data_IF_828370180614
#
_entry.id   IF_828370180614
#
_cell.length_a   1.000
_cell.length_b   1.000
_cell.length_c   1.000
_cell.angle_alpha   90.00
_cell.angle_beta   90.00
_cell.angle_gamma   90.00
#
_symmetry.space_group_name_H-M   'P 1'
#
loop_
_entity.id
_entity.type
_entity.pdbx_description
1 polymer ?
#
# COMPACT_ATOMS: atom_id res chain seq x y z
N UNK A 1 -14.73 -29.72 -23.49
CA UNK A 1 -14.60 -29.27 -22.19
C UNK A 1 -14.12 -29.80 -21.00
N UNK A 2 -13.77 -29.00 -20.58
CA UNK A 2 -13.12 -29.19 -19.15
C UNK A 2 -14.01 -29.86 -18.10
N UNK A 3 -13.94 -31.03 -17.43
CA UNK A 3 -14.65 -31.44 -16.35
C UNK A 3 -14.89 -30.52 -15.37
N UNK A 4 -15.91 -30.39 -14.74
CA UNK A 4 -16.04 -29.45 -13.53
C UNK A 4 -16.78 -30.07 -12.73
N UNK A 5 -16.10 -29.73 -11.59
CA UNK A 5 -16.69 -30.34 -10.01
C UNK A 5 -17.04 -28.91 -9.31
N UNK A 6 -17.61 -29.79 -8.15
CA UNK A 6 -18.56 -28.71 -7.21
C UNK A 6 -17.52 -28.47 -5.90
N UNK A 7 -16.84 -27.26 -5.21
CA UNK A 7 -16.18 -27.62 -4.25
C UNK A 7 -16.89 -28.65 -3.00
N UNK A 8 -18.09 -28.48 -3.26
CA UNK A 8 -18.84 -29.40 -2.04
C UNK A 8 -18.37 -31.01 -2.25
N UNK A 9 -17.98 -31.17 -3.41
CA UNK A 9 -17.71 -32.78 -4.06
C UNK A 9 -16.07 -33.01 -3.76
N UNK A 10 -15.34 -32.17 -3.80
CA UNK A 10 -13.66 -31.73 -3.61
C UNK A 10 -13.54 -32.11 -1.94
N UNK A 11 -13.48 -31.81 -1.01
CA UNK A 11 -13.33 -31.02 0.15
C UNK A 11 -14.45 -30.91 0.88
N UNK A 12 -13.94 -31.20 2.67
CA UNK A 12 -14.99 -30.91 3.42
C UNK A 12 -14.31 -29.65 4.08
N UNK A 13 -15.66 -28.78 4.18
CA UNK A 13 -15.19 -27.17 4.87
C UNK A 13 -15.88 -27.23 6.23
N UNK A 14 -15.07 -26.86 7.14
CA UNK A 14 -14.59 -26.90 8.37
C UNK A 14 -14.86 -25.78 9.22
N UNK A 15 -15.76 -25.33 9.91
CA UNK A 15 -16.46 -23.51 10.08
C UNK A 15 -15.19 -23.66 11.33
N UNK A 16 -14.55 -22.26 11.32
CA UNK A 16 -14.05 -22.09 12.58
C UNK A 16 -14.97 -21.63 13.88
N UNK A 17 -14.44 -21.94 14.85
CA UNK A 17 -15.36 -21.91 16.70
C UNK A 17 -15.83 -20.40 17.15
N UNK A 18 -17.06 -20.02 17.47
CA UNK A 18 -17.41 -18.83 17.83
C UNK A 18 -17.10 -18.84 18.55
N UNK A 19 -15.90 -18.03 19.42
CA UNK A 19 -15.49 -17.20 20.49
C UNK A 19 -15.54 -16.17 21.05
N UNK A 20 -16.29 -15.48 22.00
CA UNK A 20 -16.47 -14.60 22.42
C UNK A 20 -15.63 -13.50 22.51
N UNK A 21 -16.05 -12.27 23.08
CA UNK A 21 -15.17 -11.48 23.49
C UNK A 21 -14.67 -11.61 24.46
N UNK A 22 -15.08 -12.40 25.45
CA UNK A 22 -14.71 -12.63 27.20
C UNK A 22 -13.71 -14.03 26.72
N UNK A 23 -13.60 -14.67 25.37
CA UNK A 23 -12.67 -16.00 25.48
C UNK A 23 -11.27 -15.13 25.04
N UNK A 24 -10.71 -13.83 25.02
CA UNK A 24 -9.87 -13.57 24.28
C UNK A 24 -8.71 -13.02 25.33
N UNK A 25 -8.15 -13.75 26.01
CA UNK A 25 -6.82 -13.46 26.98
C UNK A 25 -5.29 -13.33 26.20
N UNK A 26 -4.70 -13.45 27.22
CA UNK A 26 -3.46 -13.08 26.83
C UNK A 26 -2.01 -14.27 26.82
N UNK A 27 -2.75 -15.33 26.98
CA UNK A 27 -2.36 -16.83 26.82
C UNK A 27 -3.20 -18.10 26.21
N UNK A 28 -2.04 -18.95 25.92
CA UNK A 28 -2.76 -19.99 24.86
C UNK A 28 -2.52 -19.35 23.69
N UNK A 29 -3.39 -20.57 22.62
CA UNK A 29 -3.05 -20.55 21.07
C UNK A 29 -3.92 -19.51 20.55
N UNK A 30 -3.42 -19.01 19.86
CA UNK A 30 -4.13 -17.41 19.08
C UNK A 30 -5.08 -17.80 18.21
N UNK A 31 -6.38 -17.05 18.21
CA UNK A 31 -7.34 -17.14 17.46
C UNK A 31 -7.45 -16.20 16.52
N UNK A 32 -7.09 -16.90 15.24
CA UNK A 32 -7.20 -16.20 14.03
C UNK A 32 -8.69 -15.54 13.49
N UNK A 33 -8.77 -14.30 13.13
CA UNK A 33 -9.81 -13.71 12.51
C UNK A 33 -9.31 -13.70 11.17
N UNK A 34 -10.45 -13.11 10.76
CA UNK A 34 -10.50 -12.79 9.13
C UNK A 34 -9.39 -11.38 9.01
N UNK A 35 -9.75 -10.66 10.27
CA UNK A 35 -8.29 -9.20 9.62
C UNK A 35 -6.98 -9.53 10.37
N UNK A 36 -6.84 -10.96 10.73
CA UNK A 36 -5.44 -11.44 11.29
C UNK A 36 -4.94 -11.94 9.80
N UNK A 37 -5.78 -12.09 8.68
CA UNK A 37 -5.46 -12.77 7.54
C UNK A 37 -5.23 -11.82 6.39
N UNK A 38 -5.84 -10.93 6.81
CA UNK A 38 -6.44 -9.55 5.90
C UNK A 38 -4.75 -9.04 6.02
N UNK A 39 -4.19 -8.74 7.17
CA UNK A 39 -2.91 -8.03 7.87
C UNK A 39 -3.57 -6.89 8.68
N UNK A 40 -4.85 -6.86 8.36
CA UNK A 40 -5.62 -5.50 9.49
C UNK A 40 -6.21 -5.45 10.88
N UNK A 41 -5.01 -6.75 11.22
CA UNK A 41 -5.09 -6.76 12.83
C UNK A 41 -4.56 -6.00 13.79
N UNK A 42 -4.88 -5.27 14.58
CA UNK A 42 -4.23 -4.67 15.86
C UNK A 42 -4.41 -5.21 16.97
N UNK A 43 -4.54 -6.69 17.47
CA UNK A 43 -4.68 -7.20 18.34
C UNK A 43 -4.93 -8.90 18.23
N UNK A 44 -3.67 -9.56 18.10
CA UNK A 44 -4.74 -11.15 18.39
C UNK A 44 -5.14 -11.41 19.95
N UNK A 45 -6.20 -12.31 19.92
CA UNK A 45 -6.39 -13.00 20.74
C UNK A 45 -6.05 -14.30 21.20
N UNK A 46 -5.45 -14.79 22.40
CA UNK A 46 -5.24 -16.26 22.86
C UNK A 46 -6.33 -16.86 23.89
N UNK A 47 -6.71 -18.31 23.29
CA UNK A 47 -7.05 -18.77 24.32
C UNK A 47 -6.52 -19.99 24.72
N UNK A 48 -6.94 -20.24 26.05
CA UNK A 48 -6.12 -21.56 26.53
C UNK A 48 -7.50 -22.34 27.52
N UNK A 49 -8.97 -22.08 27.19
CA UNK A 49 -9.96 -22.91 27.06
C UNK A 49 -10.29 -24.82 26.38
N UNK A 50 -11.23 -24.90 27.06
CA UNK A 50 -11.97 -26.41 25.71
C UNK A 50 -12.42 -25.83 24.82
N UNK A 51 -11.91 -26.38 23.72
CA UNK A 51 -12.41 -26.29 22.27
C UNK A 51 -12.35 -27.44 21.22
N UNK A 52 -13.38 -27.55 20.08
CA UNK A 52 -13.39 -28.57 19.50
C UNK A 52 -11.89 -28.53 18.44
N UNK A 53 -11.71 -29.86 18.85
CA UNK A 53 -10.06 -30.21 18.05
C UNK A 53 -9.62 -29.77 16.38
N UNK A 54 -11.03 -29.80 15.83
CA UNK A 54 -11.27 -30.06 14.48
C UNK A 54 -10.89 -28.51 14.04
N UNK A 55 -11.25 -26.88 14.82
CA UNK A 55 -10.77 -25.93 14.38
C UNK A 55 -9.11 -25.49 14.80
N UNK A 56 -8.72 -26.53 15.09
CA UNK A 56 -7.12 -25.85 15.08
C UNK A 56 -6.70 -26.34 13.54
N UNK A 57 -6.11 -25.13 13.81
CA UNK A 57 -5.10 -25.00 12.35
C UNK A 57 -3.37 -25.12 12.61
N UNK A 58 -2.55 -25.58 11.86
CA UNK A 58 -1.13 -26.02 11.54
C UNK A 58 -0.72 -25.45 10.28
N UNK A 59 0.61 -24.90 10.32
CA UNK A 59 0.94 -24.61 8.92
C UNK A 59 0.72 -25.07 7.78
N UNK A 60 0.40 -24.98 6.73
CA UNK A 60 0.10 -25.87 5.51
C UNK A 60 -1.15 -26.14 5.10
N UNK A 61 -2.13 -25.67 6.06
CA UNK A 61 -3.65 -25.60 6.01
C UNK A 61 -4.39 -24.51 5.53
N UNK A 62 -5.30 -24.85 4.28
CA UNK A 62 -5.75 -23.90 3.79
C UNK A 62 -7.20 -23.55 4.55
N UNK A 63 -7.45 -22.57 4.74
CA UNK A 63 -8.17 -21.48 4.97
C UNK A 63 -9.46 -20.70 3.87
N UNK A 64 -10.38 -20.59 4.03
CA UNK A 64 -11.04 -19.79 3.21
C UNK A 64 -11.99 -18.77 4.14
N UNK A 65 -11.70 -17.21 3.82
CA UNK A 65 -12.91 -16.59 4.36
C UNK A 65 -14.17 -16.54 3.79
N UNK A 66 -15.18 -16.37 4.38
CA UNK A 66 -17.10 -16.51 3.51
C UNK A 66 -17.06 -15.25 3.78
N UNK A 67 -17.04 -14.47 4.54
CA UNK A 67 -17.74 -13.17 4.88
C UNK A 67 -16.90 -12.40 5.56
N UNK A 68 -17.39 -10.55 5.47
CA UNK A 68 -16.20 -9.43 5.28
C UNK A 68 -15.93 -9.35 3.95
N UNK A 69 -14.53 -9.95 4.18
CA UNK A 69 -13.27 -10.32 2.70
C UNK A 69 -13.01 -11.63 2.56
N UNK A 70 -13.78 -11.47 1.33
CA UNK A 70 -13.52 -12.87 0.79
C UNK A 70 -11.82 -13.56 0.62
N UNK A 71 -11.48 -14.44 0.82
CA UNK A 71 -10.27 -14.54 0.22
C UNK A 71 -9.98 -16.07 0.90
N UNK A 72 -8.79 -16.67 0.13
CA UNK A 72 -8.10 -18.02 0.22
C UNK A 72 -6.40 -17.46 0.60
N UNK A 73 -6.34 -18.66 1.99
CA UNK A 73 -5.12 -18.13 2.58
C UNK A 73 -4.71 -19.63 3.00
N UNK A 74 -3.04 -20.04 2.92
CA UNK A 74 -2.27 -21.17 2.98
C UNK A 74 -1.52 -20.90 4.63
N UNK A 75 -1.99 -21.11 5.36
CA UNK A 75 -2.03 -21.09 6.97
C UNK A 75 0.15 -21.26 7.04
N UNK A 76 0.64 -20.15 7.42
CA UNK A 76 1.81 -20.03 7.70
C UNK A 76 2.65 -20.19 9.26
N UNK A 77 1.51 -20.07 10.24
CA UNK A 77 2.08 -19.03 11.66
C UNK A 77 2.36 -20.15 12.63
N UNK A 78 2.35 -21.35 12.49
CA UNK A 78 2.51 -21.99 13.44
C UNK A 78 1.05 -22.69 14.00
N UNK A 79 0.71 -23.04 14.65
CA UNK A 79 -0.72 -24.02 15.88
C UNK A 79 -1.45 -22.64 15.97
N UNK A 80 -2.78 -22.97 15.67
CA UNK A 80 -3.68 -21.42 16.03
C UNK A 80 -5.29 -22.26 16.27
N UNK A 81 -5.97 -21.38 16.40
CA UNK A 81 -7.87 -21.72 16.40
C UNK A 81 -8.34 -20.85 15.73
N UNK A 82 -9.24 -21.65 15.13
CA UNK A 82 -10.01 -20.59 13.86
C UNK A 82 -11.09 -20.21 14.48
N UNK A 83 -11.24 -18.87 14.39
CA UNK A 83 -12.30 -18.13 14.30
C UNK A 83 -13.77 -18.48 13.21
N UNK A 84 -14.68 -18.47 13.68
CA UNK A 84 -15.73 -18.34 12.79
C UNK A 84 -16.18 -17.38 11.58
N UNK A 85 -16.62 -17.83 11.05
CA UNK A 85 -16.81 -17.41 9.06
C UNK A 85 -15.60 -17.09 8.53
N UNK A 86 -14.40 -18.41 8.60
CA UNK A 86 -13.19 -18.84 8.29
C UNK A 86 -13.55 -20.25 7.93
N UNK A 87 -13.59 -20.57 6.79
CA UNK A 87 -13.38 -22.38 7.04
C UNK A 87 -11.81 -23.07 6.84
N UNK A 88 -11.90 -24.19 7.53
CA UNK A 88 -10.63 -25.04 7.41
C UNK A 88 -11.15 -26.00 6.29
N UNK A 89 -10.51 -26.35 5.35
CA UNK A 89 -10.31 -26.90 4.04
C UNK A 89 -9.92 -28.55 4.46
N UNK A 90 -10.42 -29.57 4.40
CA UNK A 90 -10.17 -30.88 4.89
C UNK A 90 -9.89 -31.61 3.61
N UNK A 91 -9.31 -31.79 2.56
CA UNK A 91 -8.90 -32.50 1.70
C UNK A 91 -9.05 -33.81 1.57
N UNK A 92 -10.52 -34.42 1.77
CA UNK A 92 -11.01 -35.60 2.57
C UNK A 92 -11.83 -36.70 1.05
N UNK A 93 -12.09 -36.03 0.51
CA UNK A 93 -13.74 -36.31 -0.94
C UNK A 93 -12.92 -37.31 -2.29
N UNK A 94 -11.99 -36.27 -2.64
CA UNK A 94 -10.95 -36.58 -4.21
C UNK A 94 -9.58 -36.50 -3.86
N UNK A 95 -8.73 -36.82 -4.80
CA UNK A 95 -7.19 -36.10 -4.34
C UNK A 95 -7.60 -35.19 -5.74
N UNK A 96 -7.04 -33.95 -5.02
CA UNK A 96 -6.95 -32.63 -5.77
C UNK A 96 -5.20 -32.04 -5.10
N UNK A 97 -4.71 -31.54 -6.22
CA UNK A 97 -3.38 -30.49 -5.75
C UNK A 97 -3.88 -29.23 -5.06
N UNK A 98 -3.45 -29.10 -4.21
CA UNK A 98 -3.53 -28.04 -3.10
C UNK A 98 -3.32 -26.94 -3.50
N UNK A 99 -2.71 -26.62 -4.17
CA UNK A 99 -2.28 -25.20 -4.92
C UNK A 99 -3.08 -24.95 -6.06
N UNK A 100 -3.04 -25.90 -7.05
CA UNK A 100 -4.41 -25.61 -7.85
C UNK A 100 -5.19 -25.08 -7.14
N UNK A 101 -5.97 -25.84 -6.03
CA UNK A 101 -7.57 -26.04 -5.79
C UNK A 101 -7.11 -24.24 -5.35
N UNK A 102 -6.64 -23.65 -4.34
CA UNK A 102 -6.35 -22.39 -3.75
C UNK A 102 -6.70 -21.34 -4.94
N UNK A 103 -5.59 -21.48 -6.35
CA UNK A 103 -6.03 -20.53 -7.18
C UNK A 103 -7.27 -21.18 -7.82
N UNK A 104 -7.85 -21.70 -8.40
CA UNK A 104 -9.27 -22.33 -8.47
C UNK A 104 -10.54 -21.04 -7.81
N UNK A 105 -10.19 -21.69 -6.36
CA UNK A 105 -11.30 -20.99 -5.47
C UNK A 105 -11.12 -19.75 -5.45
N UNK A 106 -9.21 -19.08 -5.49
CA UNK A 106 -9.23 -17.87 -5.80
C UNK A 106 -9.73 -16.56 -6.76
N UNK A 107 -9.65 -17.28 -7.77
CA UNK A 107 -10.44 -16.62 -8.86
C UNK A 107 -11.96 -16.82 -8.75
N UNK A 108 -12.84 -17.51 -8.62
CA UNK A 108 -14.13 -18.05 -8.40
C UNK A 108 -14.26 -16.94 -7.42
N UNK A 109 -13.79 -16.79 -5.98
CA UNK A 109 -14.40 -15.46 -5.22
C UNK A 109 -14.17 -14.59 -5.82
N UNK A 110 -12.98 -14.29 -6.14
CA UNK A 110 -13.01 -12.72 -6.98
C UNK A 110 -14.07 -12.43 -8.20
N UNK A 111 -14.77 -13.56 -8.85
CA UNK A 111 -15.75 -13.16 -9.35
C UNK A 111 -16.87 -12.88 -9.22
N UNK A 112 -17.44 -14.00 -7.67
CA UNK A 112 -18.43 -13.57 -6.91
C UNK A 112 -18.29 -11.97 -6.11
N UNK A 113 -17.59 -11.74 -6.06
CA UNK A 113 -17.17 -10.11 -5.27
C UNK A 113 -17.39 -9.42 -6.23
N UNK A 114 -17.03 -9.03 -7.34
CA UNK A 114 -17.27 -8.40 -8.45
C UNK A 114 -18.89 -8.24 -8.81
N UNK A 115 -19.52 -9.27 -8.87
CA UNK A 115 -20.93 -9.75 -8.94
C UNK A 115 -21.67 -9.27 -7.85
N UNK A 116 -21.18 -9.12 -6.66
CA UNK A 116 -21.79 -8.29 -5.16
C UNK A 116 -21.95 -7.08 -4.92
N UNK A 117 -22.55 -6.64 -5.99
CA UNK A 117 -23.03 -5.39 -6.26
C UNK A 117 -24.20 -4.86 -4.99
N UNK A 118 -24.07 -3.94 -4.17
CA UNK A 118 -25.07 -3.06 -3.08
C UNK A 118 -25.54 -3.52 -1.86
N UNK A 119 -24.69 -5.04 -0.88
CA UNK A 119 -25.27 -5.61 0.15
C UNK A 119 -24.44 -5.03 1.56
N UNK A 120 -25.00 -4.82 2.37
CA UNK A 120 -24.49 -4.04 3.10
C UNK A 120 -23.62 -5.18 3.95
N UNK A 121 -23.18 -6.47 4.20
CA UNK A 121 -22.80 -7.39 4.38
C UNK A 121 -22.68 -9.07 3.97
N UNK A 122 -21.35 -8.40 2.82
CA UNK A 122 -20.40 -9.58 1.90
C UNK A 122 -20.83 -11.13 2.60
N UNK A 123 -21.17 -11.88 2.43
CA UNK A 123 -21.17 -12.85 3.23
C UNK A 123 -21.71 -14.15 2.06
N UNK A 124 -21.11 -15.52 2.34
CA UNK A 124 -21.47 -16.45 1.00
C UNK A 124 -21.77 -17.66 1.92
N UNK A 125 -23.00 -18.34 2.05
CA UNK A 125 -23.45 -19.60 2.53
C UNK A 125 -22.81 -20.12 2.33
N UNK A 126 -22.82 -21.46 2.86
CA UNK A 126 -22.71 -22.52 3.11
C UNK A 126 -22.68 -23.54 1.62
N UNK A 127 -24.50 -23.46 1.44
CA UNK A 127 -24.70 -24.26 0.37
C UNK A 127 -24.40 -23.71 -1.09
N UNK A 128 -23.92 -22.44 -0.87
CA UNK A 128 -24.04 -21.72 -2.45
C UNK A 128 -22.53 -21.74 -2.62
N UNK A 129 -21.91 -21.74 -1.51
CA UNK A 129 -20.25 -22.06 -1.42
C UNK A 129 -19.63 -24.06 -1.99
N UNK A 130 -20.36 -24.41 -1.62
CA UNK A 130 -20.40 -26.20 -1.75
C UNK A 130 -21.08 -26.04 -3.52
N UNK A 131 -21.55 -25.33 -4.23
CA UNK A 131 -22.22 -25.71 -5.30
C UNK A 131 -21.07 -24.63 -6.13
N UNK A 132 -19.97 -24.14 -5.77
CA UNK A 132 -18.95 -23.27 -6.84
C UNK A 132 -18.59 -24.45 -7.76
N UNK A 133 -18.05 -24.25 -8.73
CA UNK A 133 -17.99 -25.01 -9.92
C UNK A 133 -16.63 -24.35 -10.35
N UNK A 134 -16.07 -25.44 -9.98
CA UNK A 134 -14.12 -25.65 -10.53
C UNK A 134 -14.25 -25.87 -11.75
N UNK A 135 -12.98 -25.84 -12.45
CA UNK A 135 -12.25 -26.62 -13.55
C UNK A 135 -11.91 -28.03 -12.75
N UNK A 136 -11.62 -29.03 -13.28
CA UNK A 136 -11.25 -30.22 -12.31
C UNK A 136 -10.78 -31.13 -13.89
N UNK A 137 -9.18 -30.84 -14.54
CA UNK A 137 -8.15 -31.50 -15.13
C UNK A 137 -7.74 -32.57 -14.49
N UNK A 138 -7.05 -33.66 -15.10
CA UNK A 138 -6.07 -34.49 -15.07
C UNK A 138 -4.96 -34.09 -13.58
N UNK A 139 -4.64 -34.85 -12.50
CA UNK A 139 -3.70 -34.79 -11.74
C UNK A 139 -2.55 -34.06 -11.98
N UNK A 140 -2.06 -34.29 -12.99
CA UNK A 140 -0.67 -33.97 -14.01
C UNK A 140 -0.86 -32.87 -14.09
N UNK A 141 -2.01 -31.99 -15.17
CA UNK A 141 -2.43 -30.97 -15.51
C UNK A 141 -2.65 -30.08 -14.36
N UNK A 142 -3.47 -30.46 -13.17
CA UNK A 142 -3.58 -29.67 -11.69
C UNK A 142 -1.91 -28.96 -11.55
N UNK A 143 -1.27 -29.83 -11.42
CA UNK A 143 -0.18 -29.95 -10.62
C UNK A 143 0.83 -28.49 -11.55
N UNK A 144 0.89 -28.91 -13.30
CA UNK A 144 1.34 -27.92 -14.42
C UNK A 144 0.98 -26.61 -13.96
N UNK A 145 -0.34 -26.08 -13.87
CA UNK A 145 -1.20 -25.30 -13.68
C UNK A 145 -0.45 -24.49 -12.44
N UNK A 146 -0.62 -25.22 -11.12
CA UNK A 146 0.27 -24.53 -10.15
C UNK A 146 1.04 -24.54 -9.84
N UNK A 147 2.42 -25.25 -10.97
CA UNK A 147 3.34 -24.91 -11.33
C UNK A 147 4.06 -23.43 -11.57
N UNK A 148 3.06 -23.36 -13.11
CA UNK A 148 3.46 -22.62 -13.24
C UNK A 148 2.47 -20.93 -12.85
N UNK A 149 1.57 -21.01 -12.37
CA UNK A 149 1.06 -19.95 -11.41
C UNK A 149 2.05 -19.51 -10.23
N UNK A 150 2.61 -20.52 -9.56
CA UNK A 150 2.85 -20.05 -8.60
C UNK A 150 4.59 -19.36 -8.84
N UNK A 151 5.06 -19.86 -9.90
CA UNK A 151 6.60 -19.46 -10.86
C UNK A 151 6.36 -17.92 -10.79
N UNK A 152 4.70 -17.41 -11.52
CA UNK A 152 4.41 -15.25 -11.95
C UNK A 152 4.28 -15.29 -10.10
N UNK A 153 3.78 -15.80 -9.87
CA UNK A 153 3.46 -15.07 -7.77
C UNK A 153 4.68 -15.27 -7.25
N UNK A 154 6.32 -15.79 -7.43
CA UNK A 154 6.68 -15.52 -6.92
C UNK A 154 7.80 -14.57 -7.67
N UNK A 155 7.90 -14.31 -8.68
CA UNK A 155 8.38 -13.48 -9.95
C UNK A 155 7.80 -11.87 -9.59
N UNK A 156 6.56 -12.22 -9.13
CA UNK A 156 5.59 -10.97 -8.67
C UNK A 156 6.23 -10.51 -7.32
N UNK A 157 6.44 -11.22 -6.43
CA UNK A 157 6.89 -10.86 -4.82
C UNK A 157 8.17 -10.51 -4.72
N UNK A 158 8.75 -11.27 -5.63
CA UNK A 158 10.23 -10.92 -5.94
C UNK A 158 11.09 -8.71 -6.16
N UNK A 159 9.69 -8.73 -6.88
CA UNK A 159 9.82 -7.42 -7.60
C UNK A 159 9.18 -6.89 -6.96
N UNK A 160 8.06 -6.80 -5.90
CA UNK A 160 7.68 -5.84 -4.50
C UNK A 160 9.17 -5.99 -3.56
N UNK A 161 9.81 -6.52 -3.56
CA UNK A 161 10.73 -7.13 -2.62
C UNK A 161 11.68 -5.95 -2.93
N UNK A 162 12.36 -6.02 -4.25
CA UNK A 162 13.28 -5.72 -5.16
C UNK A 162 13.04 -3.50 -5.28
N UNK A 163 11.63 -3.34 -4.85
CA UNK A 163 11.10 -2.22 -4.93
C UNK A 163 11.54 -1.69 -3.50
N UNK A 164 10.90 -2.10 -2.69
CA UNK A 164 11.91 -1.85 -1.37
C UNK A 164 12.95 -1.86 -0.79
N UNK A 165 13.51 -3.09 -1.23
CA UNK A 165 15.04 -2.91 -1.28
C UNK A 165 15.73 -1.45 -2.00
N UNK A 166 15.32 -0.75 -2.82
CA UNK A 166 15.88 0.41 -3.79
C UNK A 166 15.67 1.03 -2.66
N UNK A 167 14.38 1.17 -2.04
CA UNK A 167 14.15 2.70 -0.83
C UNK A 167 14.71 2.36 0.47
N UNK A 168 15.19 1.13 1.03
CA UNK A 168 16.13 1.00 1.78
C UNK A 168 17.86 1.28 1.21
N UNK A 169 17.75 1.04 0.11
CA UNK A 169 19.29 1.88 -0.49
C UNK A 169 19.73 3.16 -0.17
N UNK A 170 18.44 3.49 -0.63
CA UNK A 170 18.48 5.23 -1.09
C UNK A 170 18.64 5.54 0.43
N UNK A 171 17.91 4.93 1.66
CA UNK A 171 17.84 6.02 2.61
C UNK A 171 19.44 5.47 3.55
N UNK A 172 19.87 4.13 3.64
CA UNK A 172 21.30 3.79 3.57
C UNK A 172 22.39 4.31 2.95
N UNK A 173 22.27 5.11 1.84
CA UNK A 173 23.34 5.89 1.21
C UNK A 173 23.11 7.43 1.81
N UNK A 174 21.63 7.99 1.71
CA UNK A 174 21.54 9.26 2.75
C UNK A 174 22.31 9.25 4.03
N UNK A 175 21.98 8.14 5.05
CA UNK A 175 23.37 8.20 6.13
C UNK A 175 24.36 7.94 6.23
N UNK A 176 24.79 6.87 5.05
CA UNK A 176 26.20 7.09 4.99
C UNK A 176 26.90 8.57 4.96
N UNK A 177 25.93 9.33 3.66
CA UNK A 177 27.25 10.64 3.18
C UNK A 177 26.66 11.32 4.14
N UNK A 178 25.33 11.85 5.42
CA UNK A 178 25.32 12.94 5.79
C UNK A 178 24.98 12.90 7.34
N UNK A 179 24.80 11.38 7.78
CA UNK A 179 24.61 10.95 9.07
C UNK A 179 23.35 10.64 9.35
N UNK A 180 22.38 10.56 10.57
CA UNK A 180 21.32 10.97 11.03
C UNK A 180 21.10 12.45 11.32
N UNK A 181 20.11 12.81 10.51
CA UNK A 181 19.84 14.15 10.55
C UNK A 181 19.22 14.20 11.99
N UNK A 182 18.48 13.87 12.37
CA UNK A 182 17.73 14.10 13.60
C UNK A 182 18.59 14.28 14.76
N UNK A 183 19.59 13.88 14.49
CA UNK A 183 20.86 13.84 16.06
C UNK A 183 21.67 14.73 15.16
N UNK A 184 21.82 15.09 14.28
CA UNK A 184 23.15 15.51 13.33
C UNK A 184 24.57 14.84 14.15
N UNK A 185 24.52 13.77 13.60
CA UNK A 185 25.43 12.98 13.80
C UNK A 185 27.09 13.82 13.37
N UNK A 186 27.29 14.00 12.04
CA UNK A 186 27.81 14.72 11.59
C UNK A 186 28.28 16.20 11.83
N UNK A 187 27.78 16.56 12.64
CA UNK A 187 27.60 18.30 13.24
C UNK A 187 28.11 19.09 12.01
N UNK A 188 26.95 18.96 11.12
CA UNK A 188 26.51 19.88 9.78
C UNK A 188 25.86 21.05 9.96
N UNK A 189 25.94 22.39 9.83
CA UNK A 189 25.61 23.39 9.91
C UNK A 189 24.24 23.25 9.87
N UNK A 190 23.38 23.70 10.90
CA UNK A 190 21.79 24.53 10.92
C UNK A 190 21.28 25.08 10.61
N UNK A 191 20.29 25.16 9.56
CA UNK A 191 19.70 26.08 8.92
C UNK A 191 18.25 25.61 9.34
N UNK A 192 17.76 26.90 8.86
CA UNK A 192 16.02 27.40 8.71
C UNK A 192 15.40 26.91 7.49
N UNK A 193 14.31 26.21 7.26
CA UNK A 193 13.90 25.90 5.75
C UNK A 193 13.36 27.36 4.94
N UNK A 194 13.27 28.18 6.23
CA UNK A 194 12.91 29.63 5.37
C UNK A 194 13.58 30.05 4.59
N UNK A 195 15.15 29.67 5.20
CA UNK A 195 16.09 30.53 4.54
C UNK A 195 16.76 29.59 2.73
N UNK A 196 16.01 28.87 3.03
CA UNK A 196 16.64 27.89 1.53
C UNK A 196 15.91 27.81 0.49
N UNK A 197 15.05 29.13 0.10
CA UNK A 197 14.36 28.84 -0.87
C UNK A 197 12.87 29.82 -1.05
N UNK A 198 12.15 30.18 -1.47
CA UNK A 198 11.14 30.78 -1.96
C UNK A 198 10.10 29.96 -1.69
N UNK A 199 9.01 30.42 -0.26
CA UNK A 199 7.63 29.75 -0.13
C UNK A 199 6.55 30.18 -0.33
N UNK A 200 5.82 29.40 -0.95
CA UNK A 200 4.28 29.65 -0.98
C UNK A 200 3.36 28.93 -0.28
N UNK A 201 2.01 29.38 -0.09
CA UNK A 201 0.92 27.81 0.30
C UNK A 201 0.12 28.07 -1.45
N UNK A 202 -0.08 27.12 -1.58
CA UNK A 202 -1.53 26.55 -2.78
C UNK A 202 -2.73 27.39 -2.41
N UNK A 203 -3.60 27.25 -3.48
CA UNK A 203 -4.82 27.91 -3.55
C UNK A 203 -5.73 27.27 -4.13
N UNK A 204 -7.38 27.18 -3.52
CA UNK A 204 -8.50 26.75 -4.27
C UNK A 204 -9.20 27.31 -5.00
N UNK A 205 -9.42 27.37 -6.41
CA UNK A 205 -10.11 27.85 -6.91
C UNK A 205 -12.14 28.29 -6.74
N UNK A 206 -12.74 28.61 -6.97
CA UNK A 206 -14.29 28.64 -6.37
C UNK A 206 -14.85 27.32 -7.33
N UNK A 207 -15.20 26.92 -6.45
CA UNK A 207 -16.18 25.28 -6.95
C UNK A 207 -16.97 25.70 -7.51
N UNK A 208 -17.64 27.14 -7.39
CA UNK A 208 -19.24 27.35 -7.70
C UNK A 208 -18.78 27.99 -9.50
N UNK A 209 -17.72 27.95 -10.14
CA UNK A 209 -16.92 28.30 -11.60
C UNK A 209 -16.50 26.32 -12.34
N UNK A 210 -17.59 25.93 -12.50
CA UNK A 210 -16.95 24.41 -13.03
C UNK A 210 -15.61 25.03 -14.25
N UNK A 211 -15.99 25.62 -14.92
CA UNK A 211 -14.95 26.10 -16.14
C UNK A 211 -13.71 26.06 -15.49
N UNK A 212 -13.60 26.45 -14.29
CA UNK A 212 -11.72 26.19 -13.64
C UNK A 212 -11.03 24.94 -13.52
N UNK A 213 -12.20 23.89 -13.56
CA UNK A 213 -11.55 22.89 -13.37
C UNK A 213 -11.28 22.47 -14.91
N UNK A 214 -11.71 22.55 -16.00
CA UNK A 214 -11.35 21.71 -17.24
C UNK A 214 -10.58 22.09 -18.30
N UNK A 215 -9.43 22.45 -17.41
CA UNK A 215 -7.84 22.76 -17.90
C UNK A 215 -7.04 21.53 -18.15
N UNK A 216 -5.59 22.02 -18.26
CA UNK A 216 -4.98 21.20 -18.25
C UNK A 216 -3.79 21.49 -17.41
N UNK A 217 -3.30 22.27 -16.59
CA UNK A 217 -2.66 22.83 -15.73
C UNK A 217 -3.23 21.83 -14.68
N UNK A 218 -2.18 21.20 -13.83
CA UNK A 218 -2.05 19.71 -12.97
C UNK A 218 -2.66 20.96 -11.20
N UNK A 219 -3.26 20.69 -10.76
CA UNK A 219 -3.68 20.81 -9.41
C UNK A 219 -3.75 19.89 -8.05
N UNK A 220 -2.27 19.56 -7.38
CA UNK A 220 -2.43 18.67 -6.34
C UNK A 220 -2.95 18.97 -5.26
N UNK A 221 -3.89 18.40 -4.62
CA UNK A 221 -4.19 18.40 -3.15
C UNK A 221 -3.02 17.32 -2.33
N UNK A 222 -3.22 17.89 -1.34
CA UNK A 222 -1.97 16.99 -0.35
C UNK A 222 -2.07 15.64 -0.25
N UNK A 223 -3.10 14.67 -0.61
CA UNK A 223 -3.47 13.67 0.17
C UNK A 223 -2.42 12.85 -1.19
N UNK A 224 -2.50 13.71 -3.00
CA UNK A 224 -1.76 13.06 -3.63
C UNK A 224 -0.69 13.12 -3.73
N UNK A 225 0.30 13.67 -2.75
CA UNK A 225 1.92 13.84 -2.38
C UNK A 225 2.33 12.77 -2.29
N UNK A 226 2.26 11.59 -2.92
CA UNK A 226 3.13 10.00 -2.32
C UNK A 226 4.37 9.83 -2.88
N UNK A 227 4.27 10.61 -4.38
CA UNK A 227 6.00 10.22 -4.65
C UNK A 227 6.80 11.04 -4.69
N UNK A 228 8.21 10.41 -4.81
CA UNK A 228 9.41 11.66 -5.01
C UNK A 228 8.97 12.66 -6.66
N UNK A 229 8.78 11.98 -7.55
CA UNK A 229 8.24 13.06 -8.60
C UNK A 229 7.20 12.89 -8.61
N UNK A 230 6.13 14.33 -9.01
CA UNK A 230 4.88 14.36 -9.37
C UNK A 230 3.85 14.72 -10.81
N UNK A 231 3.56 13.23 -11.39
CA UNK A 231 3.51 13.19 -12.72
C UNK A 231 1.93 12.86 -12.66
N UNK A 232 1.19 13.82 -13.20
CA UNK A 232 -0.41 14.34 -12.83
C UNK A 232 -1.17 14.52 -12.19
N UNK A 233 -1.99 14.97 -11.89
CA UNK A 233 -2.99 15.36 -10.14
C UNK A 233 -4.52 14.56 -11.04
N UNK A 234 -5.17 14.09 -10.03
CA UNK A 234 -6.43 14.12 -10.34
C UNK A 234 -7.32 14.86 -11.09
N UNK A 235 -7.11 16.35 -10.34
CA UNK A 235 -7.69 17.32 -10.99
C UNK A 235 -7.20 18.20 -11.70
N UNK A 236 -6.99 18.91 -12.69
CA UNK A 236 -6.30 20.10 -13.40
C UNK A 236 -7.47 21.22 -13.63
N UNK A 237 -6.67 21.90 -13.33
CA UNK A 237 -7.08 24.22 -13.46
C UNK A 237 -6.97 24.54 -15.14
N UNK A 238 -7.43 26.05 -15.52
CA UNK A 238 -7.49 26.50 -16.39
C UNK A 238 -6.44 27.74 -15.74
N UNK A 239 -5.54 28.25 -16.81
CA UNK A 239 -5.16 29.45 -16.68
C UNK A 239 -6.18 30.60 -15.68
N UNK A 240 -7.01 31.00 -16.52
CA UNK A 240 -8.30 31.83 -15.67
C UNK A 240 -8.36 31.73 -13.92
N UNK A 241 -8.24 29.93 -13.83
CA UNK A 241 -8.23 29.85 -12.44
C UNK A 241 -7.35 30.30 -11.72
N UNK A 242 -6.43 30.10 -11.98
CA UNK A 242 -5.04 30.90 -11.92
C UNK A 242 -5.18 32.43 -11.43
N UNK A 243 -5.44 33.42 -12.43
CA UNK A 243 -5.38 34.75 -12.42
C UNK A 243 -6.64 35.32 -11.73
N UNK A 244 -7.97 34.09 -11.53
CA UNK A 244 -9.07 34.67 -11.29
C UNK A 244 -9.04 34.10 -9.48
N UNK A 245 -7.89 33.67 -8.62
CA UNK A 245 -8.22 33.18 -7.85
C UNK A 245 -7.16 33.30 -7.08
N UNK A 246 -6.95 32.84 -5.52
CA UNK A 246 -6.15 32.65 -4.58
C UNK A 246 -4.72 31.57 -4.74
N UNK A 247 -5.34 30.84 -5.93
CA UNK A 247 -4.02 29.65 -6.33
C UNK A 247 -2.70 30.48 -7.21
N UNK A 248 -2.37 29.91 -6.91
CA UNK A 248 -0.61 29.92 -7.42
C UNK A 248 0.24 28.62 -8.37
N UNK A 249 0.51 29.19 -9.58
CA UNK A 249 1.32 28.88 -10.46
C UNK A 249 2.59 28.02 -9.89
N UNK A 250 3.04 27.03 -9.49
CA UNK A 250 4.49 26.57 -8.77
C UNK A 250 5.14 26.39 -10.16
N UNK A 251 6.71 26.13 -10.24
CA UNK A 251 7.75 26.10 -10.88
C UNK A 251 7.71 24.27 -11.20
N UNK A 252 8.42 24.05 -12.24
CA UNK A 252 8.65 22.47 -11.71
C UNK A 252 9.98 22.83 -11.28
N UNK A 253 10.48 21.61 -10.10
CA UNK A 253 11.87 21.66 -9.53
C UNK A 253 11.38 22.49 -7.86
N UNK A 254 10.04 22.32 -7.74
CA UNK A 254 9.59 23.35 -6.61
C UNK A 254 8.80 21.70 -5.53
N UNK A 255 9.26 21.43 -4.53
CA UNK A 255 8.48 20.85 -3.52
C UNK A 255 7.62 21.23 -2.99
N UNK A 256 6.29 20.27 -3.18
CA UNK A 256 5.17 20.35 -2.56
C UNK A 256 5.17 19.96 -1.34
N UNK A 257 4.51 20.19 0.46
CA UNK A 257 4.48 19.38 1.84
C UNK A 257 3.17 19.89 1.38
N UNK A 258 2.62 18.23 2.03
CA UNK A 258 1.45 18.61 2.83
C UNK A 258 1.59 19.01 4.01
N UNK A 259 -0.11 19.77 4.83
CA UNK A 259 0.27 20.24 6.07
C UNK A 259 -0.53 20.19 6.92
N UNK A 260 -2.13 18.89 6.42
CA UNK A 260 -2.58 19.13 7.34
C UNK A 260 -3.11 17.18 7.40
N UNK A 261 -3.65 16.69 8.41
CA UNK A 261 -4.09 16.03 9.04
C UNK A 261 -3.05 14.18 8.74
N UNK A 262 -3.60 13.39 8.07
CA UNK A 262 -2.49 11.96 7.24
C UNK A 262 -1.84 12.62 6.26
N UNK A 263 -2.26 13.89 5.46
CA UNK A 263 -1.01 14.21 4.42
C UNK A 263 -0.12 14.93 5.16
N UNK A 264 0.32 15.29 6.58
CA UNK A 264 1.13 16.44 6.75
C UNK A 264 2.27 15.65 6.32
N UNK A 265 3.20 16.05 5.75
CA UNK A 265 4.84 15.82 5.69
C UNK A 265 4.81 14.65 4.75
N UNK A 266 3.66 14.65 3.85
CA UNK A 266 3.67 13.88 2.29
C UNK A 266 4.16 15.20 1.63
N UNK A 267 5.20 14.91 0.91
CA UNK A 267 5.54 15.49 -0.07
C UNK A 267 5.87 15.04 -1.80
N UNK A 268 6.16 15.87 -2.35
CA UNK A 268 6.66 15.48 -4.02
C UNK A 268 6.92 16.53 -4.76
N UNK A 269 8.21 16.39 -5.52
CA UNK A 269 8.47 17.74 -6.43
C UNK A 269 7.89 17.28 -7.67
N UNK A 270 7.80 18.83 -8.09
CA UNK A 270 6.97 19.33 -9.55
C UNK A 270 8.01 18.30 -10.75
N UNK A 271 7.13 17.88 -11.64
CA UNK A 271 8.43 17.66 -13.01
C UNK A 271 7.90 18.96 -14.21
N UNK A 272 6.65 19.22 -13.93
CA UNK A 272 6.06 20.70 -14.75
C UNK A 272 5.39 21.66 -13.55
N UNK A 273 5.45 22.70 -14.38
CA UNK A 273 4.88 24.13 -14.13
C UNK A 273 3.46 23.66 -13.43
N UNK A 274 3.11 23.68 -12.21
CA UNK A 274 1.69 23.05 -11.37
C UNK A 274 1.24 23.89 -10.03
N UNK A 275 -0.03 23.76 -10.12
CA UNK A 275 -0.49 24.35 -8.93
C UNK A 275 -1.04 23.10 -7.77
N UNK A 276 -1.82 23.99 -6.68
CA UNK A 276 -2.05 23.43 -5.80
C UNK A 276 -2.63 23.61 -4.63
N UNK A 277 -3.80 23.15 -3.94
CA UNK A 277 -4.34 23.49 -2.76
C UNK A 277 -4.16 23.88 -1.59
N UNK A 278 -4.87 25.02 -1.24
CA UNK A 278 -4.29 25.67 -0.15
C UNK A 278 -3.57 24.53 1.39
N UNK A 279 -4.18 23.31 1.00
CA UNK A 279 -3.22 22.31 2.34
C UNK A 279 -2.14 21.91 1.76
N UNK A 280 -1.43 22.59 0.90
CA UNK A 280 0.03 22.28 0.53
C UNK A 280 0.65 23.73 0.53
N UNK A 281 2.36 23.61 1.64
CA UNK A 281 3.28 24.40 1.27
C UNK A 281 4.34 24.41 0.32
N UNK A 282 4.61 24.98 -0.16
CA UNK A 282 5.12 24.84 -1.63
C UNK A 282 6.79 25.65 -1.44
N UNK A 283 7.91 25.07 -1.86
CA UNK A 283 9.58 25.83 -1.94
C UNK A 283 9.89 25.32 -3.16
N UNK A 284 10.21 26.51 -3.48
CA UNK A 284 11.07 26.72 -4.79
C UNK A 284 12.14 26.97 -4.17
N UNK A 285 13.43 26.10 -4.48
CA UNK A 285 14.97 25.83 -3.37
C UNK A 285 15.56 27.24 -3.90
N UNK A 286 16.62 27.59 -3.72
CA UNK A 286 17.79 28.63 -4.17
C UNK A 286 18.88 27.66 -4.44
N UNK A 287 19.74 28.49 -4.82
CA UNK A 287 21.11 27.49 -5.75
C UNK A 287 22.05 26.77 -4.48
N UNK A 288 21.65 26.93 -2.99
CA UNK A 288 22.33 26.01 -2.15
C UNK A 288 21.87 24.76 -2.17
N UNK A 289 20.66 24.68 -2.30
CA UNK A 289 19.98 23.44 -2.21
C UNK A 289 19.69 22.51 -3.11
N UNK A 290 19.96 21.28 -2.90
CA UNK A 290 19.22 20.34 -4.13
C UNK A 290 17.92 19.98 -3.41
N UNK A 291 16.73 20.20 -4.63
CA UNK A 291 15.86 19.73 -4.42
C UNK A 291 15.34 18.36 -3.51
N UNK A 292 16.24 17.18 -4.76
CA UNK A 292 16.15 15.90 -3.95
C UNK A 292 16.95 15.56 -2.94
N UNK A 293 18.04 15.74 -2.40
CA UNK A 293 18.71 15.78 -1.35
C UNK A 293 17.36 16.56 -0.70
N UNK A 294 16.90 17.71 -0.52
CA UNK A 294 16.49 18.41 0.52
C UNK A 294 14.88 17.32 0.76
N UNK A 295 14.23 16.67 -0.12
CA UNK A 295 13.09 15.94 -0.19
C UNK A 295 13.64 14.90 0.79
N UNK A 296 14.85 14.45 0.56
CA UNK A 296 15.29 12.84 1.70
C UNK A 296 15.38 13.49 3.38
N UNK A 297 15.87 14.30 2.87
CA UNK A 297 16.24 14.88 4.51
C UNK A 297 15.14 15.26 5.18
N UNK A 298 14.23 15.86 4.59
CA UNK A 298 12.50 16.02 5.37
C UNK A 298 12.27 14.52 5.78
N UNK A 299 12.65 13.71 4.74
CA UNK A 299 11.51 12.36 4.63
C UNK A 299 11.87 11.71 5.98
N UNK A 300 13.92 11.83 6.48
CA UNK A 300 14.33 10.84 7.35
C UNK A 300 13.82 11.96 8.97
N UNK A 301 13.96 13.13 8.60
CA UNK A 301 13.22 14.14 10.03
C UNK A 301 11.90 14.16 9.98
N UNK A 302 11.05 13.28 9.05
CA UNK A 302 9.73 13.48 9.32
C UNK A 302 9.03 13.53 10.79
N UNK A 303 9.27 11.85 11.20
CA UNK A 303 8.73 12.01 12.19
C UNK A 303 9.35 12.42 13.82
N UNK A 304 10.36 12.96 13.64
CA UNK A 304 10.65 13.94 14.26
C UNK A 304 9.84 15.33 14.29
N UNK A 305 9.60 16.05 13.41
CA UNK A 305 8.65 16.72 12.63
C UNK A 305 7.44 16.79 13.73
N UNK A 306 7.00 15.27 13.16
CA UNK A 306 5.29 15.21 13.41
C UNK A 306 5.08 14.77 14.74
N UNK A 307 6.10 14.29 15.66
CA UNK A 307 6.18 14.52 17.28
C UNK A 307 6.33 15.84 17.97
N UNK A 308 6.84 16.80 17.47
CA UNK A 308 6.72 17.83 18.07
C UNK A 308 5.34 19.14 17.76
N UNK A 309 4.27 18.28 16.61
CA UNK A 309 3.09 18.96 16.69
C UNK A 309 2.39 18.77 18.58
N UNK A 310 2.09 20.33 18.46
CA UNK A 310 1.17 20.19 19.92
C UNK A 310 -0.46 20.66 19.46
N UNK A 311 -1.31 20.34 20.11
CA UNK A 311 -2.29 20.14 20.07
C UNK A 311 -3.14 18.98 20.54
N UNK A 312 -4.15 18.33 21.44
CA UNK A 312 -5.05 17.16 21.28
C UNK A 312 -6.09 16.83 20.33
N UNK A 313 -6.61 18.30 19.26
CA UNK A 313 -7.47 17.53 18.54
C UNK A 313 -7.33 18.08 17.01
N UNK A 314 -6.29 19.16 16.94
CA UNK A 314 -5.77 19.20 15.19
C UNK A 314 -4.41 19.43 15.56
N UNK A 315 -3.65 18.16 14.55
CA UNK A 315 -2.45 17.97 14.69
C UNK A 315 -1.99 18.43 12.90
N UNK A 316 -2.33 19.87 12.60
CA UNK A 316 -2.14 20.49 11.55
C UNK A 316 -0.72 21.16 11.85
N UNK A 317 0.07 21.07 10.87
CA UNK A 317 1.26 21.98 9.91
C UNK A 317 0.19 22.90 9.46
N UNK A 318 1.31 24.24 9.42
CA UNK A 318 0.85 25.38 8.91
C UNK A 318 2.37 25.66 7.92
N UNK A 319 2.37 27.36 7.32
CA UNK A 319 3.26 27.16 6.15
C UNK A 319 4.41 27.97 7.10
N UNK A 320 3.89 28.62 8.19
CA UNK A 320 5.38 29.19 9.20
C UNK A 320 5.72 27.89 9.96
N UNK A 321 5.02 27.41 10.15
CA UNK A 321 5.59 26.29 11.33
C UNK A 321 6.76 25.37 10.63
N UNK A 322 6.49 24.88 9.12
CA UNK A 322 7.22 24.19 8.36
C UNK A 322 8.40 25.13 7.92
N UNK A 323 8.19 26.78 7.70
CA UNK A 323 9.39 27.62 7.08
C UNK A 323 10.56 27.69 8.51
N UNK A 324 9.75 26.98 9.72
CA UNK A 324 10.54 27.39 10.87
C UNK A 324 11.36 26.26 11.42
N UNK A 325 10.98 24.94 10.43
CA UNK A 325 11.54 23.39 10.80
C UNK A 325 13.57 24.05 10.45
N UNK A 326 14.31 23.50 11.53
CA UNK A 326 15.27 23.23 11.12
C UNK A 326 16.40 21.97 10.95
N UNK A 327 17.29 22.75 9.91
CA UNK A 327 17.67 21.46 9.51
C UNK A 327 19.27 20.98 9.22
N UNK A 328 19.85 20.16 9.41
CA UNK A 328 21.36 19.35 8.70
C UNK A 328 21.78 20.38 7.51
N UNK A 329 22.57 21.16 7.31
CA UNK A 329 23.02 21.55 5.90
C UNK A 329 23.86 20.72 5.52
N UNK A 330 24.09 19.40 4.29
CA UNK A 330 25.53 19.34 3.75
C UNK A 330 25.79 20.78 2.48
N UNK A 331 27.21 20.38 2.12
CA UNK A 331 27.81 20.70 1.01
C UNK A 331 26.95 20.48 -0.35
N UNK A 332 26.94 21.64 -1.52
CA UNK A 332 26.15 20.97 -2.29
C UNK A 332 26.65 20.19 -3.25
N UNK A 333 27.97 20.15 -3.25
CA UNK A 333 28.76 19.06 -4.62
C UNK A 333 28.05 17.50 -3.97
N UNK A 334 28.27 17.41 -2.49
CA UNK A 334 27.07 16.16 -1.69
C UNK A 334 26.28 15.96 -2.27
N UNK A 335 25.59 16.94 -1.70
CA UNK A 335 23.76 17.28 -1.79
C UNK A 335 23.60 16.48 -3.44
N UNK A 336 24.70 17.11 -4.45
CA UNK A 336 23.99 16.68 -5.99
C UNK A 336 24.78 14.91 -6.37
N UNK A 337 26.01 14.95 -5.46
CA UNK A 337 26.28 13.32 -5.82
C UNK A 337 25.16 12.56 -5.41
N UNK A 338 24.62 12.70 -4.43
CA UNK A 338 23.55 12.16 -3.85
C UNK A 338 22.03 12.24 -4.69
N UNK A 339 21.88 13.16 -4.91
CA UNK A 339 20.76 13.01 -6.16
C UNK A 339 21.33 12.45 -7.55
N UNK A 340 22.34 12.31 -7.86
CA UNK A 340 22.89 11.90 -8.96
C UNK A 340 22.41 10.32 -8.79
N UNK A 341 22.84 9.89 -7.77
CA UNK A 341 22.68 8.38 -7.14
C UNK A 341 21.09 8.27 -7.04
N UNK A 342 19.97 8.82 -6.46
CA UNK A 342 18.97 8.89 -6.01
C UNK A 342 18.27 8.65 -7.75
N UNK A 343 18.68 9.98 -8.68
CA UNK A 343 18.17 9.43 -10.25
C UNK A 343 18.71 8.17 -10.52
N UNK A 344 19.42 7.44 -10.34
CA UNK A 344 19.81 6.51 -11.20
C UNK A 344 19.31 5.03 -10.50
N UNK A 345 18.75 5.12 -9.25
CA UNK A 345 18.28 4.06 -8.70
C UNK A 345 16.20 4.06 -8.76
N UNK A 346 15.92 5.60 -9.11
CA UNK A 346 14.86 5.92 -9.69
C UNK A 346 14.57 5.17 -10.96
N UNK A 347 15.66 5.46 -12.06
CA UNK A 347 15.45 4.63 -13.29
C UNK A 347 15.12 3.35 -13.11
N UNK A 348 15.95 2.44 -12.65
CA UNK A 348 15.76 1.15 -11.97
C UNK A 348 14.25 0.78 -11.16
N UNK A 349 14.29 1.67 -10.61
CA UNK A 349 13.08 1.19 -10.04
C UNK A 349 11.46 1.73 -10.95
N UNK A 350 11.45 2.17 -11.80
CA UNK A 350 10.77 2.37 -13.11
C UNK A 350 10.70 1.54 -13.72
N UNK A 351 11.72 1.02 -14.27
CA UNK A 351 11.79 -0.37 -15.18
C UNK A 351 11.26 -2.12 -14.41
N UNK A 352 11.83 -2.03 -12.58
CA UNK A 352 11.65 -3.34 -12.03
C UNK A 352 9.65 -2.82 -11.47
N UNK A 353 8.68 -1.62 -11.75
CA UNK A 353 7.61 -1.30 -11.50
C UNK A 353 7.02 -1.36 -12.96
N UNK A 354 7.32 -0.92 -13.91
CA UNK A 354 7.07 -1.88 -15.78
C UNK A 354 6.54 -3.07 -15.58
N UNK A 355 7.87 -3.75 -15.04
CA UNK A 355 7.95 -5.47 -14.95
C UNK A 355 6.66 -6.37 -14.31
N UNK A 356 7.00 -5.61 -13.23
CA UNK A 356 5.73 -5.94 -11.81
C UNK A 356 4.90 -5.68 -12.96
N UNK A 357 4.06 -4.60 -13.28
CA UNK A 357 3.07 -4.72 -13.64
C UNK A 357 2.50 -5.44 -15.19
N UNK A 358 3.54 -5.43 -15.62
CA UNK A 358 3.71 -6.73 -16.84
C UNK A 358 3.18 -8.29 -16.53
N UNK A 359 3.80 -8.52 -15.74
CA UNK A 359 3.68 -9.83 -14.60
C UNK A 359 2.50 -10.07 -14.11
N UNK A 360 1.78 -8.92 -13.88
CA UNK A 360 0.71 -8.82 -13.15
C UNK A 360 -0.66 -9.29 -13.75
N UNK A 361 -0.32 -8.56 -15.04
CA UNK A 361 -1.42 -8.84 -16.39
C UNK A 361 -0.87 -10.24 -17.13
N UNK A 362 0.30 -10.31 -16.68
CA UNK A 362 0.13 -11.93 -17.10
C UNK A 362 -0.50 -13.25 -16.18
N UNK A 363 -0.39 -12.73 -15.00
CA UNK A 363 -0.90 -13.44 -13.98
C UNK A 363 -2.61 -13.63 -14.20
N UNK A 364 -3.15 -12.41 -13.74
CA UNK A 364 -4.65 -12.40 -14.44
C UNK A 364 -5.42 -13.27 -15.86
N UNK A 365 -4.24 -13.07 -16.72
CA UNK A 365 -4.28 -13.02 -18.10
C UNK A 365 -4.23 -14.96 -17.81
N UNK A 366 -3.76 -15.89 -17.29
CA UNK A 366 -3.76 -17.03 -16.91
C UNK A 366 -4.69 -17.42 -15.81
N UNK A 367 -5.03 -16.99 -14.73
CA UNK A 367 -6.47 -17.15 -14.28
C UNK A 367 -7.25 -17.04 -14.87
N UNK A 368 -7.49 -15.92 -15.78
CA UNK A 368 -8.62 -16.35 -16.46
C UNK A 368 -8.47 -17.14 -17.54
N UNK A 369 -7.58 -17.71 -18.00
CA UNK A 369 -7.41 -18.85 -19.14
C UNK A 369 -7.87 -20.22 -18.41
N UNK A 370 -7.27 -20.23 -16.83
CA UNK A 370 -6.69 -21.36 -16.53
C UNK A 370 -8.68 -21.95 -15.62
N UNK A 371 -9.21 -20.86 -15.19
CA UNK A 371 -10.55 -20.74 -14.38
C UNK A 371 -11.42 -20.27 -14.67
N UNK A 372 -11.79 -19.43 -16.18
CA UNK A 372 -12.17 -18.32 -16.64
C UNK A 372 -13.18 -19.23 -17.71
#
# INVERSE_FOLDING_TARGET
MMEQKRLGDIATYINGYAFKPEDRGTEGLPIIRIQDLTGNSYDVGFYNGEYPKKVEINNGDVLISWSASLGVYIWNRGKALLNQHIFKVAFDKIEVNEQYFVFAVEYNLKEMEAKMHGATMKHIIKRDFDNIKIPFPSAEKQKEIADILLKVVNIIENRKQELKKFDTLVKARFVELFGNPVYNTNDLPIRSLNELGNWASGGTPSRTVPEYFEGNIDWYSAGELNTLFLEGSVEKITEEAIEKSATKLFKAGSLLIGMYDTAALKMGILKEDSASNQACACITPNDEVNIIWLYYELQMMKEYFLSQRRGVRQKNLNLGMIKAFKIPIAKRDQQDEFSDFVKQVDKSKVKVQKALDETQKLFDSLMQQYFG
#
